data_IF_401224612765
#
_entry.id   IF_401224612765
#
_cell.length_a   1.000
_cell.length_b   1.000
_cell.length_c   1.000
_cell.angle_alpha   90.00
_cell.angle_beta   90.00
_cell.angle_gamma   90.00
#
_symmetry.space_group_name_H-M   'P 1'
#
loop_
_entity.id
_entity.type
_entity.pdbx_description
1 polymer ?
#
# COMPACT_ATOMS: atom_id res chain seq x y z
N UNK A 1 19.78 -28.43 26.32
CA UNK A 1 20.09 -27.98 25.02
C UNK A 1 20.21 -26.45 24.74
N UNK A 2 21.38 -25.98 24.42
CA UNK A 2 21.35 -24.46 23.91
C UNK A 2 20.46 -23.95 22.88
N UNK A 3 18.96 -23.22 24.08
CA UNK A 3 17.93 -22.07 23.18
C UNK A 3 19.49 -21.19 22.82
N UNK A 4 20.15 -20.62 21.35
CA UNK A 4 20.79 -20.24 20.94
C UNK A 4 19.77 -19.65 19.35
N UNK A 5 19.45 -18.07 19.95
CA UNK A 5 19.37 -17.18 18.86
C UNK A 5 18.61 -18.34 16.97
N UNK A 6 17.27 -18.57 16.85
CA UNK A 6 17.25 -19.38 15.49
C UNK A 6 16.99 -18.35 14.40
N UNK A 7 18.23 -19.55 13.61
CA UNK A 7 18.09 -18.98 12.44
C UNK A 7 16.95 -18.48 11.68
N UNK A 8 17.45 -17.67 10.71
CA UNK A 8 16.15 -17.00 9.14
C UNK A 8 15.25 -18.11 8.94
N UNK A 9 16.36 -18.74 8.25
CA UNK A 9 15.66 -20.51 7.97
C UNK A 9 14.47 -21.24 8.57
N UNK A 10 15.22 -21.16 10.33
CA UNK A 10 14.41 -21.67 11.00
C UNK A 10 13.48 -21.54 11.97
N UNK A 11 13.01 -20.17 11.80
CA UNK A 11 12.14 -19.14 12.07
C UNK A 11 10.98 -19.17 11.30
N UNK A 12 11.62 -18.99 9.51
CA UNK A 12 10.09 -19.64 9.10
C UNK A 12 9.31 -20.99 8.87
N UNK A 13 10.88 -22.02 9.41
CA UNK A 13 10.57 -23.59 9.35
C UNK A 13 11.13 -24.12 7.63
N UNK A 14 12.02 -23.58 7.42
CA UNK A 14 12.21 -23.54 5.84
C UNK A 14 13.62 -24.22 5.87
N UNK A 15 13.99 -25.30 4.28
CA UNK A 15 15.75 -25.36 4.40
C UNK A 15 16.69 -23.99 3.99
N UNK A 16 17.90 -24.71 4.38
CA UNK A 16 18.69 -23.35 3.14
C UNK A 16 18.47 -22.99 1.81
N UNK A 17 17.97 -24.21 1.10
CA UNK A 17 17.64 -24.65 -0.30
C UNK A 17 16.38 -24.19 -0.15
N UNK A 18 15.45 -23.56 0.65
CA UNK A 18 14.22 -23.10 -0.25
C UNK A 18 14.05 -22.16 -1.04
N UNK A 19 13.07 -22.56 -1.98
CA UNK A 19 12.78 -21.81 -3.26
C UNK A 19 12.20 -20.58 -2.67
N UNK A 20 11.91 -19.25 -3.44
CA UNK A 20 11.36 -18.49 -3.11
C UNK A 20 9.61 -18.51 -3.12
N UNK A 21 8.91 -19.56 -3.34
CA UNK A 21 7.73 -19.51 -3.40
C UNK A 21 7.73 -20.87 -1.82
N UNK A 22 8.67 -21.48 -1.35
CA UNK A 22 8.71 -22.16 -0.14
C UNK A 22 8.57 -21.40 0.70
N UNK A 23 9.27 -20.51 1.10
CA UNK A 23 9.98 -19.44 1.46
C UNK A 23 8.03 -18.35 1.89
N UNK A 24 8.00 -18.12 0.62
CA UNK A 24 6.44 -17.25 0.95
C UNK A 24 5.60 -17.79 1.21
N UNK A 25 5.26 -19.45 1.17
CA UNK A 25 4.20 -20.65 1.70
C UNK A 25 4.57 -19.99 3.30
N UNK A 26 5.64 -20.90 3.84
CA UNK A 26 6.19 -20.93 5.27
C UNK A 26 6.08 -19.91 5.60
N UNK A 27 6.39 -18.94 5.04
CA UNK A 27 6.14 -17.03 5.94
C UNK A 27 4.45 -17.00 6.21
N UNK A 28 3.41 -16.85 4.95
CA UNK A 28 2.08 -17.02 5.44
C UNK A 28 1.72 -18.25 6.51
N UNK A 29 2.02 -19.36 6.41
CA UNK A 29 1.66 -20.26 7.80
C UNK A 29 2.23 -19.72 9.09
N UNK A 30 3.21 -19.30 9.34
CA UNK A 30 4.16 -18.78 10.40
C UNK A 30 4.21 -17.35 10.73
N UNK A 31 3.69 -16.19 10.12
CA UNK A 31 2.53 -15.24 10.27
C UNK A 31 1.06 -15.23 10.89
N UNK A 32 0.64 -16.31 10.54
CA UNK A 32 -0.66 -16.71 10.70
C UNK A 32 -0.86 -17.08 12.03
N UNK A 33 -0.12 -18.13 12.62
CA UNK A 33 0.37 -18.73 13.90
C UNK A 33 1.00 -17.77 15.03
N UNK A 34 1.84 -16.50 14.27
CA UNK A 34 2.67 -15.75 15.39
C UNK A 34 1.40 -14.47 15.01
N UNK A 35 0.34 -14.29 14.60
CA UNK A 35 -0.44 -13.14 14.75
C UNK A 35 -1.19 -13.11 16.06
N UNK A 36 -1.08 -11.37 16.46
CA UNK A 36 -1.63 -10.76 17.65
C UNK A 36 -2.94 -11.44 18.14
N UNK A 37 -3.77 -11.24 17.00
CA UNK A 37 -5.03 -11.12 17.13
C UNK A 37 -5.64 -12.97 16.84
N UNK A 38 -4.66 -13.56 16.75
CA UNK A 38 -4.75 -15.17 16.99
C UNK A 38 -4.20 -15.95 18.25
N UNK A 39 -4.03 -15.28 19.68
CA UNK A 39 -3.22 -15.10 20.55
C UNK A 39 -1.46 -15.24 19.94
N UNK A 40 -1.31 -14.95 18.98
CA UNK A 40 0.60 -14.90 18.92
C UNK A 40 1.08 -14.00 19.48
N UNK A 41 2.31 -14.55 20.23
CA UNK A 41 3.49 -12.94 20.23
C UNK A 41 3.88 -11.81 19.16
N UNK A 42 4.04 -10.97 19.60
CA UNK A 42 3.87 -10.20 18.55
C UNK A 42 5.56 -9.79 18.22
N UNK A 43 6.64 -10.13 19.38
CA UNK A 43 8.02 -10.29 19.02
C UNK A 43 7.92 -11.74 18.61
N UNK A 44 7.21 -12.66 18.04
CA UNK A 44 7.44 -13.86 17.23
C UNK A 44 6.82 -13.65 15.72
N UNK A 45 5.94 -12.85 15.56
CA UNK A 45 5.65 -12.13 14.39
C UNK A 45 6.26 -11.20 13.61
N UNK A 46 7.28 -10.45 14.55
CA UNK A 46 8.32 -9.54 13.75
C UNK A 46 9.54 -10.69 13.57
N UNK A 47 10.06 -11.47 14.25
CA UNK A 47 10.88 -12.53 14.28
C UNK A 47 10.39 -13.25 12.88
N UNK A 48 9.06 -13.45 12.64
CA UNK A 48 8.80 -14.02 11.49
C UNK A 48 8.97 -13.53 9.69
N UNK A 49 8.53 -12.13 10.08
CA UNK A 49 8.52 -11.30 9.28
C UNK A 49 9.97 -10.87 8.81
N UNK A 50 10.66 -10.03 9.70
CA UNK A 50 12.07 -9.99 9.68
C UNK A 50 12.84 -11.35 8.65
N UNK A 51 12.49 -13.06 8.92
CA UNK A 51 12.75 -13.88 8.66
C UNK A 51 12.60 -13.98 6.90
N UNK A 52 11.54 -13.77 6.63
CA UNK A 52 10.76 -13.36 5.26
C UNK A 52 11.39 -12.25 4.49
N UNK A 53 11.47 -10.88 4.79
CA UNK A 53 12.26 -9.89 4.03
C UNK A 53 13.76 -10.56 3.80
N UNK A 54 14.53 -10.61 4.89
CA UNK A 54 15.94 -11.46 4.69
C UNK A 54 15.79 -12.22 3.31
N UNK A 55 14.77 -12.81 3.64
CA UNK A 55 15.04 -14.69 2.70
C UNK A 55 14.38 -14.66 1.11
N UNK A 56 13.28 -13.45 1.05
CA UNK A 56 12.82 -13.52 -0.30
C UNK A 56 14.03 -12.26 -1.14
N UNK A 57 14.86 -11.73 -0.80
CA UNK A 57 15.11 -10.60 -1.36
C UNK A 57 16.75 -11.40 -1.69
N UNK A 58 16.96 -11.64 -3.19
CA UNK A 58 18.05 -12.48 -3.38
C UNK A 58 19.62 -11.88 -2.95
N UNK A 59 19.94 -10.54 -2.63
CA UNK A 59 21.02 -10.18 -2.46
C UNK A 59 21.14 -9.77 -0.73
N UNK A 60 19.78 -9.76 -0.07
CA UNK A 60 19.59 -9.83 1.43
C UNK A 60 20.06 -11.08 1.94
N UNK A 61 19.27 -12.00 1.36
CA UNK A 61 19.50 -13.51 1.18
C UNK A 61 20.98 -14.08 1.21
N UNK A 62 21.90 -13.43 -0.10
CA UNK A 62 22.98 -14.03 -0.38
C UNK A 62 23.90 -13.03 0.86
N UNK A 63 23.96 -12.14 1.23
CA UNK A 63 24.58 -11.63 2.28
C UNK A 63 24.27 -12.12 3.99
N UNK A 64 23.15 -12.69 3.99
CA UNK A 64 22.85 -13.20 5.56
C UNK A 64 23.39 -15.02 5.75
N UNK A 65 23.57 -15.71 4.36
CA UNK A 65 23.94 -17.03 3.76
C UNK A 65 25.60 -16.78 4.18
N UNK A 66 26.05 -16.29 3.74
CA UNK A 66 27.37 -15.77 3.80
C UNK A 66 27.91 -15.82 5.24
N UNK A 67 27.15 -14.88 5.98
CA UNK A 67 27.13 -15.18 7.83
C UNK A 67 26.76 -16.03 8.38
N UNK A 68 25.82 -16.67 7.64
CA UNK A 68 25.17 -17.60 8.65
C UNK A 68 25.96 -19.39 7.77
N UNK A 69 27.17 -19.10 7.40
CA UNK A 69 27.88 -20.08 7.00
C UNK A 69 29.40 -19.96 7.62
N UNK A 70 29.75 -18.85 8.06
CA UNK A 70 30.85 -17.94 8.93
C UNK A 70 30.34 -18.35 10.17
N UNK A 71 29.67 -18.90 10.91
CA UNK A 71 29.47 -19.06 12.63
C UNK A 71 29.33 -18.26 13.28
N UNK A 72 29.39 -16.88 13.24
CA UNK A 72 29.44 -16.22 14.50
C UNK A 72 28.16 -15.41 15.28
N UNK A 73 27.86 -15.45 16.35
CA UNK A 73 27.01 -15.21 17.04
C UNK A 73 27.33 -13.80 18.08
N UNK A 74 26.29 -12.89 17.28
CA UNK A 74 26.47 -11.54 18.10
C UNK A 74 25.09 -11.78 18.61
N UNK A 75 24.98 -11.26 20.18
CA UNK A 75 24.19 -11.16 21.37
C UNK A 75 23.80 -9.73 21.53
N UNK A 76 22.82 -9.39 21.53
CA UNK A 76 22.09 -8.03 22.31
C UNK A 76 20.93 -7.57 22.14
N UNK A 77 19.66 -7.83 22.27
CA UNK A 77 18.40 -7.62 23.09
C UNK A 77 18.24 -7.27 24.15
N UNK A 78 17.88 -5.83 24.72
CA UNK A 78 17.43 -5.30 26.39
C UNK A 78 15.97 -6.24 26.28
N UNK A 79 15.75 -6.02 27.64
CA UNK A 79 14.59 -6.28 28.25
C UNK A 79 14.22 -5.86 29.82
N UNK A 80 13.09 -5.45 30.61
CA UNK A 80 13.03 -5.31 31.90
C UNK A 80 12.61 -5.66 32.59
N UNK A 81 12.91 -5.49 34.08
CA UNK A 81 12.06 -5.69 35.06
C UNK A 81 11.92 -7.25 35.67
N UNK A 82 12.17 -7.98 36.91
CA UNK A 82 11.53 -7.02 38.17
C UNK A 82 12.82 -7.88 39.32
N UNK A 83 12.73 -7.44 40.81
CA UNK A 83 13.43 -7.48 41.43
C UNK A 83 13.37 -9.16 42.21
N UNK A 84 14.83 -9.58 42.92
CA UNK A 84 14.97 -10.20 44.51
C UNK A 84 16.25 -10.21 44.57
N UNK A 85 16.65 -9.83 46.02
CA UNK A 85 17.61 -10.54 46.69
C UNK A 85 19.23 -10.28 46.33
N UNK A 86 19.33 -8.80 47.26
CA UNK A 86 20.79 -8.62 48.17
C UNK A 86 22.11 -8.93 47.25
N UNK A 87 23.06 -7.92 46.92
CA UNK A 87 24.03 -7.21 47.97
C UNK A 87 24.11 -5.86 46.97
N UNK A 88 24.64 -4.81 47.48
CA UNK A 88 25.09 -3.73 47.54
C UNK A 88 26.42 -2.69 47.71
N UNK A 89 27.03 -2.13 47.23
CA UNK A 89 27.09 -1.53 46.38
C UNK A 89 28.22 -0.80 45.28
N UNK A 90 28.10 -0.28 44.34
CA UNK A 90 29.16 0.52 43.54
C UNK A 90 28.93 1.25 42.79
N UNK A 91 29.50 2.59 42.31
CA UNK A 91 28.67 3.81 41.72
C UNK A 91 28.26 3.40 40.16
N UNK A 92 27.09 4.09 39.89
CA UNK A 92 26.44 4.13 38.69
C UNK A 92 27.01 5.62 38.26
N UNK A 93 27.81 5.86 37.19
CA UNK A 93 27.42 6.74 36.13
C UNK A 93 26.38 6.55 35.21
N UNK A 94 24.92 7.23 34.94
CA UNK A 94 23.74 7.33 34.41
C UNK A 94 24.07 7.12 32.88
N UNK A 95 23.97 6.69 31.90
CA UNK A 95 23.93 6.34 30.66
C UNK A 95 22.69 6.39 30.09
N UNK A 96 22.05 7.21 29.64
CA UNK A 96 20.63 7.09 29.06
C UNK A 96 20.25 6.42 28.44
N UNK A 97 19.73 5.28 27.98
CA UNK A 97 19.52 4.40 26.70
C UNK A 97 18.43 5.09 25.91
N UNK A 98 18.74 5.81 24.75
CA UNK A 98 17.86 6.10 23.85
C UNK A 98 16.92 5.19 23.29
N UNK A 99 15.93 5.43 23.31
CA UNK A 99 14.44 4.17 22.62
C UNK A 99 14.83 4.20 21.26
N UNK A 100 14.58 3.46 20.36
CA UNK A 100 14.52 3.38 18.58
C UNK A 100 13.38 4.02 18.62
N UNK A 101 13.39 5.26 17.73
CA UNK A 101 12.05 6.52 17.40
C UNK A 101 11.38 5.21 16.50
N UNK A 102 10.20 5.12 16.70
CA UNK A 102 8.88 4.65 16.20
C UNK A 102 9.66 5.58 14.86
N UNK A 103 9.35 4.35 13.75
CA UNK A 103 9.49 5.60 11.74
C UNK A 103 8.48 6.50 12.04
N UNK A 104 8.83 7.72 12.22
CA UNK A 104 7.96 9.04 11.73
C UNK A 104 6.80 8.98 10.80
N UNK A 105 5.90 8.64 10.42
CA UNK A 105 4.87 8.68 9.27
C UNK A 105 5.41 10.09 8.70
N UNK A 106 6.12 9.71 7.65
CA UNK A 106 6.36 10.94 6.40
C UNK A 106 5.22 11.60 5.67
N UNK A 107 4.02 11.12 5.63
CA UNK A 107 3.09 11.22 4.27
C UNK A 107 2.36 12.59 4.27
N UNK A 108 2.75 13.42 5.39
CA UNK A 108 2.00 15.08 5.43
C UNK A 108 3.91 15.95 5.25
N UNK A 109 4.93 15.28 5.33
CA UNK A 109 6.43 16.54 5.13
C UNK A 109 6.30 16.77 3.45
N UNK A 110 6.98 17.53 2.89
CA UNK A 110 7.24 18.47 1.98
C UNK A 110 7.39 17.27 0.77
N UNK A 111 7.02 16.93 -0.64
CA UNK A 111 7.35 16.04 -1.56
C UNK A 111 8.78 15.81 -1.28
N UNK A 112 9.36 14.35 -1.38
CA UNK A 112 11.37 13.69 -1.60
C UNK A 112 10.99 14.08 -2.73
N UNK A 113 11.74 14.44 -3.90
CA UNK A 113 11.76 13.72 -5.28
C UNK A 113 12.91 12.69 -5.77
N UNK A 114 12.81 11.47 -6.41
CA UNK A 114 13.47 10.49 -6.40
C UNK A 114 13.61 9.97 -8.18
N UNK A 115 14.70 10.51 -8.60
CA UNK A 115 15.96 10.85 -8.07
C UNK A 115 15.85 12.83 -7.70
N UNK A 116 16.74 13.18 -6.96
CA UNK A 116 16.20 14.59 -6.70
C UNK A 116 17.00 15.47 -8.02
N UNK A 117 15.86 16.30 -8.63
CA UNK A 117 16.65 17.50 -10.03
C UNK A 117 17.61 18.15 -9.61
N UNK A 118 18.34 18.03 -8.64
CA UNK A 118 19.71 18.91 -8.79
C UNK A 118 21.03 17.71 -8.84
N UNK A 119 20.40 17.09 -8.67
CA UNK A 119 21.16 15.23 -9.01
C UNK A 119 22.42 15.90 -10.08
N UNK A 120 23.50 16.14 -10.84
CA UNK A 120 24.49 16.11 -11.60
C UNK A 120 24.70 14.66 -12.49
N UNK A 121 24.30 13.89 -11.74
CA UNK A 121 24.62 12.38 -12.54
C UNK A 121 22.86 12.09 -12.90
N UNK A 122 22.01 12.65 -12.77
CA UNK A 122 20.79 12.09 -13.16
C UNK A 122 19.91 13.05 -13.98
N UNK A 123 19.48 12.39 -15.21
CA UNK A 123 18.94 13.59 -16.30
C UNK A 123 17.24 12.94 -16.23
N UNK A 124 16.39 14.16 -15.77
CA UNK A 124 15.15 13.99 -15.35
C UNK A 124 14.27 13.91 -16.44
N UNK A 125 14.03 12.54 -16.12
CA UNK A 125 12.88 12.27 -17.60
C UNK A 125 11.36 12.92 -17.91
N UNK A 126 11.31 13.93 -16.51
CA UNK A 126 9.98 15.25 -16.59
C UNK A 126 10.81 16.09 -15.75
N UNK A 127 9.99 17.45 -16.36
CA UNK A 127 10.61 18.41 -15.64
C UNK A 127 10.02 18.16 -14.22
N UNK A 128 10.87 19.54 -13.31
CA UNK A 128 10.26 19.33 -11.83
C UNK A 128 8.91 19.81 -11.96
N UNK A 129 8.93 20.81 -12.81
CA UNK A 129 7.45 21.82 -12.60
C UNK A 129 6.53 20.39 -12.96
N UNK A 130 6.36 19.50 -13.72
CA UNK A 130 5.49 18.75 -14.22
C UNK A 130 5.86 17.83 -12.84
N UNK A 131 6.76 17.03 -12.13
CA UNK A 131 6.58 16.51 -11.11
C UNK A 131 6.19 17.64 -10.15
N UNK A 132 6.08 18.49 -10.00
CA UNK A 132 5.76 19.20 -8.47
C UNK A 132 4.17 18.84 -8.92
N UNK A 133 3.82 19.20 -9.45
CA UNK A 133 2.04 19.30 -10.30
C UNK A 133 1.25 18.15 -9.49
N UNK A 134 0.51 18.46 -8.88
CA UNK A 134 -0.33 17.40 -8.04
C UNK A 134 -1.36 16.34 -8.84
N UNK A 135 -2.11 17.07 -10.02
CA UNK A 135 -2.65 16.89 -10.30
C UNK A 135 -3.19 16.88 -12.39
N UNK A 136 -2.98 15.70 -12.64
CA UNK A 136 -2.39 15.47 -13.91
C UNK A 136 -3.82 15.05 -14.92
N UNK A 137 -3.38 15.34 -16.08
CA UNK A 137 -4.57 14.98 -17.37
C UNK A 137 -6.27 15.66 -16.94
N UNK A 138 -7.44 15.12 -17.67
CA UNK A 138 -8.40 15.79 -17.82
C UNK A 138 -9.23 14.44 -17.33
N UNK A 139 -10.67 14.32 -17.05
CA UNK A 139 -11.54 13.69 -16.83
C UNK A 139 -11.79 13.80 -18.37
N UNK A 140 -11.84 12.42 -19.43
CA UNK A 140 -12.19 12.28 -21.06
C UNK A 140 -13.19 12.55 -21.13
N UNK A 141 -13.86 13.47 -22.64
CA UNK A 141 -15.28 13.52 -23.20
C UNK A 141 -15.02 12.70 -24.04
N UNK A 142 -15.62 11.14 -24.09
CA UNK A 142 -16.28 9.68 -25.24
C UNK A 142 -16.96 10.28 -25.40
N UNK A 143 -17.14 9.94 -26.97
CA UNK A 143 -18.30 9.79 -27.83
C UNK A 143 -19.77 11.28 -27.48
N UNK A 144 -20.74 10.68 -28.37
CA UNK A 144 -21.75 12.40 -28.43
C UNK A 144 -22.90 12.07 -27.27
N UNK A 145 -22.98 10.87 -26.69
CA UNK A 145 -23.99 10.17 -25.99
C UNK A 145 -23.72 9.95 -24.77
N UNK A 146 -24.17 10.29 -23.64
CA UNK A 146 -23.22 9.72 -22.44
C UNK A 146 -22.30 10.34 -21.49
N UNK A 147 -21.77 10.99 -22.17
CA UNK A 147 -20.58 11.53 -21.35
C UNK A 147 -20.40 12.36 -20.39
N UNK A 148 -21.43 12.81 -20.36
CA UNK A 148 -21.84 14.07 -19.56
C UNK A 148 -22.31 13.52 -17.91
N UNK A 149 -23.26 12.16 -17.48
CA UNK A 149 -22.92 11.47 -16.47
C UNK A 149 -21.50 11.02 -15.95
N UNK A 150 -21.24 10.33 -17.31
CA UNK A 150 -19.70 9.96 -16.74
C UNK A 150 -18.63 11.45 -16.50
N UNK A 151 -18.76 12.11 -16.78
CA UNK A 151 -17.73 13.48 -16.96
C UNK A 151 -18.03 13.91 -15.47
N UNK A 152 -19.47 13.97 -15.18
CA UNK A 152 -19.82 14.08 -13.80
C UNK A 152 -19.06 13.11 -12.73
N UNK A 153 -19.34 11.78 -13.25
CA UNK A 153 -18.51 10.83 -11.52
C UNK A 153 -16.89 11.34 -11.82
N UNK A 154 -16.40 11.13 -12.70
CA UNK A 154 -15.47 11.33 -12.90
C UNK A 154 -14.47 12.79 -12.62
N UNK A 155 -15.41 13.90 -12.90
CA UNK A 155 -14.84 15.31 -12.02
C UNK A 155 -14.86 15.10 -10.48
N UNK A 156 -16.24 14.44 -10.17
CA UNK A 156 -16.63 14.38 -8.47
C UNK A 156 -15.42 13.72 -7.89
N UNK A 157 -14.92 12.64 -8.63
CA UNK A 157 -13.66 11.85 -7.84
C UNK A 157 -12.22 12.80 -8.08
N UNK A 158 -11.96 13.50 -8.67
CA UNK A 158 -11.23 14.75 -8.96
C UNK A 158 -11.25 15.54 -8.08
N UNK A 159 -12.64 15.88 -7.86
CA UNK A 159 -12.67 17.08 -6.55
C UNK A 159 -12.73 16.66 -5.32
N UNK A 160 -12.96 15.27 -5.06
CA UNK A 160 -13.28 14.44 -4.00
C UNK A 160 -11.52 14.33 -3.28
N UNK A 161 -10.82 13.82 -4.39
CA UNK A 161 -9.40 13.69 -4.43
C UNK A 161 -8.97 14.95 -4.20
N UNK A 162 -8.52 15.74 -5.13
CA UNK A 162 -8.21 16.91 -4.88
C UNK A 162 -8.02 17.73 -3.76
N UNK A 163 -9.28 17.68 -3.03
CA UNK A 163 -10.12 18.79 -1.78
C UNK A 163 -9.71 17.70 -0.46
N UNK A 164 -9.63 16.48 -0.37
CA UNK A 164 -9.54 15.78 0.53
C UNK A 164 -8.70 14.89 0.89
N UNK A 165 -7.54 14.42 -0.12
CA UNK A 165 -6.33 13.61 0.10
C UNK A 165 -5.28 14.22 -0.34
N UNK A 166 -5.34 14.97 -1.67
CA UNK A 166 -3.77 15.34 -1.69
C UNK A 166 -3.37 16.97 -1.18
N UNK A 167 -4.41 17.18 -0.06
CA UNK A 167 -3.64 18.33 1.07
C UNK A 167 -2.75 17.71 2.09
N UNK A 168 -3.55 16.25 2.25
CA UNK A 168 -2.76 15.52 4.05
C UNK A 168 -1.77 14.55 3.27
N UNK A 169 -1.46 14.78 1.76
CA UNK A 169 -0.14 13.97 1.40
C UNK A 169 0.09 14.85 0.53
N UNK A 170 1.13 15.41 0.32
CA UNK A 170 1.78 16.59 -0.93
C UNK A 170 2.50 15.64 -1.68
N UNK A 171 3.29 14.53 -1.84
CA UNK A 171 3.87 13.88 -2.28
C UNK A 171 2.63 13.37 -3.45
N UNK A 172 1.54 13.16 -3.47
CA UNK A 172 0.51 12.12 -3.76
C UNK A 172 0.40 13.35 -5.14
N UNK A 173 0.27 12.14 -6.42
CA UNK A 173 0.06 12.67 -7.90
C UNK A 173 -1.13 11.68 -8.32
N UNK A 174 -2.24 12.52 -8.79
CA UNK A 174 -3.34 12.02 -8.89
C UNK A 174 -3.38 12.50 -10.46
N UNK A 175 -3.40 11.33 -11.59
CA UNK A 175 -3.15 10.93 -12.66
C UNK A 175 -4.98 10.82 -13.54
N UNK A 176 -5.17 11.07 -14.24
CA UNK A 176 -6.48 11.53 -14.91
C UNK A 176 -6.38 10.91 -16.33
N UNK A 177 -7.26 9.84 -16.94
CA UNK A 177 -7.04 9.48 -18.27
C UNK A 177 -6.46 8.65 -18.82
N UNK A 178 -5.90 7.59 -17.87
CA UNK A 178 -4.55 6.95 -18.35
C UNK A 178 -4.82 5.79 -19.50
N UNK A 179 -4.36 5.65 -20.19
CA UNK A 179 -4.50 3.87 -21.31
C UNK A 179 -4.63 2.85 -20.51
N UNK A 180 -5.59 1.86 -20.57
CA UNK A 180 -5.49 0.94 -20.42
C UNK A 180 -4.62 0.05 -20.70
N UNK A 181 -3.48 -0.45 -19.89
CA UNK A 181 -2.31 -1.54 -20.73
C UNK A 181 -3.08 -2.98 -21.12
N UNK A 182 -4.21 -3.45 -20.77
CA UNK A 182 -4.83 -4.82 -20.57
C UNK A 182 -5.79 -4.53 -22.29
N UNK A 183 -6.80 -3.36 -22.23
CA UNK A 183 -7.44 -3.01 -23.22
C UNK A 183 -7.54 -1.73 -23.55
N UNK A 184 -8.64 -1.67 -24.89
CA UNK A 184 -8.54 -0.48 -25.95
C UNK A 184 -9.65 0.88 -24.64
N UNK A 185 -9.40 0.14 -23.69
CA UNK A 185 -10.21 1.48 -22.42
C UNK A 185 -9.46 2.29 -21.74
N UNK A 186 -9.74 3.45 -21.15
CA UNK A 186 -9.08 4.00 -20.09
C UNK A 186 -9.41 3.87 -18.60
N UNK A 187 -7.84 3.69 -18.06
CA UNK A 187 -8.52 4.07 -16.14
C UNK A 187 -8.65 5.24 -16.56
N UNK A 188 -9.97 5.51 -15.35
CA UNK A 188 -10.56 6.57 -14.94
C UNK A 188 -9.32 7.89 -14.12
N UNK A 189 -9.14 7.31 -13.18
CA UNK A 189 -7.99 7.74 -12.21
C UNK A 189 -7.15 6.98 -11.53
N UNK A 190 -5.82 7.44 -11.44
CA UNK A 190 -4.59 6.56 -10.64
C UNK A 190 -4.37 7.63 -9.56
N UNK A 191 -3.79 7.37 -8.64
CA UNK A 191 -2.95 8.15 -7.29
C UNK A 191 -1.94 7.77 -6.90
N UNK A 192 -1.03 7.81 -7.40
CA UNK A 192 0.24 7.43 -6.89
C UNK A 192 0.84 8.35 -5.75
N UNK A 193 1.52 7.86 -4.85
CA UNK A 193 2.52 8.45 -3.27
C UNK A 193 3.46 7.42 -2.88
N UNK A 194 4.54 8.10 -3.13
CA UNK A 194 5.82 6.51 -2.93
C UNK A 194 5.87 5.39 -3.78
N UNK A 195 5.49 4.27 -3.07
CA UNK A 195 6.06 3.15 -4.22
C UNK A 195 4.06 2.48 -4.36
N UNK A 196 3.04 3.75 -3.56
CA UNK A 196 2.08 2.81 -3.55
C UNK A 196 0.92 3.71 -4.69
N UNK A 197 0.19 2.44 -5.60
CA UNK A 197 -0.49 3.24 -6.75
C UNK A 197 -1.67 2.67 -6.36
N UNK A 198 -2.87 3.56 -6.70
CA UNK A 198 -4.25 3.58 -6.36
C UNK A 198 -4.93 3.39 -7.57
N UNK A 199 -5.63 2.49 -8.11
CA UNK A 199 -6.34 2.70 -9.49
C UNK A 199 -7.57 2.93 -9.23
N UNK A 200 -8.76 3.92 -9.18
CA UNK A 200 -10.20 4.23 -8.97
C UNK A 200 -10.95 4.71 -10.17
N UNK A 201 -11.96 3.57 -10.06
CA UNK A 201 -13.20 3.86 -10.90
C UNK A 201 -13.97 4.16 -10.43
N UNK A 202 -15.03 5.17 -11.11
CA UNK A 202 -16.84 5.66 -10.21
C UNK A 202 -17.58 5.22 -10.77
N UNK A 203 -18.74 4.92 -10.17
CA UNK A 203 -20.31 4.88 -10.63
C UNK A 203 -21.21 6.15 -9.95
N UNK A 204 -22.30 6.26 -10.24
CA UNK A 204 -23.39 7.58 -9.80
C UNK A 204 -24.21 6.20 -9.23
N UNK A 205 -24.73 6.17 -8.35
CA UNK A 205 -25.80 5.60 -7.49
C UNK A 205 -27.13 6.37 -7.01
N UNK A 206 -28.06 6.28 -6.72
CA UNK A 206 -29.44 6.73 -5.75
C UNK A 206 -28.96 6.41 -4.78
N UNK A 207 -28.87 6.98 -3.25
CA UNK A 207 -29.02 7.60 -2.34
C UNK A 207 -29.77 5.57 -2.01
N UNK A 208 -29.26 4.93 -0.80
CA UNK A 208 -29.75 3.84 -0.04
C UNK A 208 -28.58 2.65 -0.02
N UNK A 209 -29.45 1.50 0.40
CA UNK A 209 -28.50 0.78 0.96
C UNK A 209 -28.12 -0.72 -0.10
N UNK A 210 -26.89 -1.10 -0.49
CA UNK A 210 -26.80 -1.82 -1.49
C UNK A 210 -25.84 -3.02 -0.66
N UNK A 211 -26.21 -4.29 -1.31
CA UNK A 211 -25.66 -5.15 -0.66
C UNK A 211 -24.25 -5.96 -1.49
N UNK A 212 -23.12 -5.58 -1.03
CA UNK A 212 -22.15 -5.98 -1.98
C UNK A 212 -21.71 -7.71 -1.70
N UNK A 213 -21.94 -8.48 -2.72
CA UNK A 213 -21.51 -10.21 -2.80
C UNK A 213 -20.17 -10.08 -3.24
N UNK A 214 -18.91 -9.52 -3.20
CA UNK A 214 -17.85 -9.56 -4.22
C UNK A 214 -17.80 -9.42 -5.84
N UNK A 215 -18.95 -9.38 -6.15
CA UNK A 215 -19.02 -9.04 -8.04
C UNK A 215 -20.21 -8.29 -7.95
N UNK A 216 -21.55 -8.45 -7.57
CA UNK A 216 -22.29 -7.17 -7.88
C UNK A 216 -22.90 -6.55 -6.63
N UNK A 217 -23.56 -5.16 -7.34
CA UNK A 217 -24.14 -4.74 -6.11
C UNK A 217 -25.93 -4.55 -6.26
N UNK A 218 -26.49 -5.47 -4.76
CA UNK A 218 -27.62 -5.29 -4.98
C UNK A 218 -28.48 -4.13 -4.37
N UNK A 219 -29.68 -3.53 -5.24
CA UNK A 219 -30.62 -2.62 -4.29
C UNK A 219 -31.78 -2.44 -5.06
N UNK A 220 -32.81 -3.11 -4.31
CA UNK A 220 -34.41 -3.05 -4.39
C UNK A 220 -34.42 -4.25 -5.70
N UNK A 221 -33.61 -5.40 -4.98
CA UNK A 221 -33.75 -6.47 -6.26
C UNK A 221 -33.26 -6.55 -7.73
N UNK A 222 -32.40 -5.12 -8.03
CA UNK A 222 -31.86 -5.10 -9.05
C UNK A 222 -30.31 -5.48 -8.80
N UNK A 223 -29.58 -5.73 -9.97
CA UNK A 223 -28.02 -5.73 -9.88
C UNK A 223 -27.86 -5.15 -10.52
N UNK A 224 -26.38 -4.62 -10.47
CA UNK A 224 -25.40 -3.61 -11.25
C UNK A 224 -23.94 -3.59 -10.80
N UNK A 225 -23.43 -3.94 -12.00
CA UNK A 225 -21.98 -4.65 -11.92
C UNK A 225 -20.80 -3.12 -11.79
N UNK A 226 -20.01 -3.15 -10.68
CA UNK A 226 -19.23 -2.07 -11.07
C UNK A 226 -18.18 -2.21 -12.06
N UNK A 227 -17.59 -0.56 -11.96
CA UNK A 227 -15.81 -1.05 -13.16
C UNK A 227 -15.23 -2.54 -12.66
N UNK A 228 -15.28 -3.41 -13.61
CA UNK A 228 -13.96 -4.36 -13.32
C UNK A 228 -12.60 -3.54 -13.48
N UNK A 229 -12.10 -3.30 -12.26
CA UNK A 229 -10.19 -2.69 -12.11
C UNK A 229 -9.29 -4.01 -11.80
N UNK A 230 -9.82 -5.06 -11.67
CA UNK A 230 -9.10 -6.48 -10.98
C UNK A 230 -8.48 -6.47 -12.10
N UNK A 231 -8.74 -7.24 -13.23
CA UNK A 231 -7.55 -7.39 -14.55
C UNK A 231 -6.63 -6.19 -14.60
N UNK A 232 -7.01 -4.68 -14.89
CA UNK A 232 -6.10 -3.85 -14.38
C UNK A 232 -5.12 -3.61 -14.00
N UNK A 233 -5.73 -3.94 -13.04
CA UNK A 233 -5.08 -3.77 -11.42
C UNK A 233 -3.79 -4.83 -11.54
N UNK A 234 -4.38 -6.21 -12.23
CA UNK A 234 -2.70 -6.98 -12.45
C UNK A 234 -1.82 -6.96 -13.23
N UNK A 235 -2.49 -6.33 -14.33
CA UNK A 235 -1.41 -5.92 -15.31
C UNK A 235 -0.73 -4.80 -15.26
N UNK A 236 -1.18 -3.57 -14.10
CA UNK A 236 -0.66 -3.00 -13.83
C UNK A 236 0.48 -3.15 -12.72
N UNK A 237 0.33 -4.47 -11.95
CA UNK A 237 1.03 -4.91 -11.16
C UNK A 237 2.36 -5.38 -11.68
N UNK A 238 2.04 -5.95 -13.15
CA UNK A 238 3.22 -6.62 -13.62
C UNK A 238 3.76 -5.47 -14.86
N UNK A 239 3.25 -4.35 -14.66
CA UNK A 239 4.29 -2.94 -15.43
C UNK A 239 4.84 -2.18 -14.32
N UNK A 240 4.39 -2.54 -12.66
CA UNK A 240 5.33 -1.82 -12.22
C UNK A 240 5.50 -2.60 -11.04
N UNK A 241 6.28 -3.79 -11.22
CA UNK A 241 6.53 -4.38 -9.65
C UNK A 241 7.05 -4.07 -8.50
N UNK A 242 7.62 -2.69 -9.07
CA UNK A 242 8.16 -1.99 -7.93
C UNK A 242 7.36 -1.41 -6.77
N UNK A 243 5.98 -1.58 -7.57
CA UNK A 243 5.07 -0.44 -7.14
C UNK A 243 3.73 -1.75 -6.16
N UNK A 244 3.38 -1.33 -5.27
CA UNK A 244 2.13 -1.56 -4.51
C UNK A 244 0.83 -1.64 -5.33
N UNK A 245 0.46 -2.11 -6.30
CA UNK A 245 -1.02 -1.78 -6.87
C UNK A 245 -1.96 -2.13 -6.54
N UNK A 246 -3.60 -1.52 -6.25
CA UNK A 246 -4.72 -1.86 -5.84
C UNK A 246 -5.61 -1.34 -6.61
N UNK A 247 -7.34 -1.57 -6.52
CA UNK A 247 -7.84 -0.70 -6.69
C UNK A 247 -9.03 -0.16 -5.78
N UNK A 248 -10.03 0.79 -6.14
CA UNK A 248 -11.13 1.35 -5.37
C UNK A 248 -12.45 1.73 -7.13
N UNK A 249 -13.58 0.90 -6.84
CA UNK A 249 -14.81 1.49 -6.97
C UNK A 249 -15.42 2.83 -6.16
N UNK A 250 -15.28 3.93 -6.57
CA UNK A 250 -16.05 4.39 -5.35
C UNK A 250 -17.15 4.72 -6.15
N UNK A 251 -18.62 4.25 -5.02
CA UNK A 251 -20.17 4.73 -5.40
C UNK A 251 -20.35 5.99 -4.96
N UNK A 252 -20.64 7.59 -5.74
CA UNK A 252 -21.09 8.67 -5.80
C UNK A 252 -22.43 9.21 -5.57
N UNK A 253 -23.17 9.22 -4.37
CA UNK A 253 -24.25 9.98 -4.31
C UNK A 253 -24.91 10.80 -5.00
N UNK A 254 -25.85 11.48 -5.98
CA UNK A 254 -26.21 12.08 -6.57
C UNK A 254 -26.39 13.74 -6.42
N UNK A 255 -26.91 14.10 -5.08
CA UNK A 255 -26.71 14.70 -3.81
C UNK A 255 -25.31 15.27 -3.15
N UNK A 256 -23.83 14.66 -3.58
CA UNK A 256 -22.46 14.69 -3.26
C UNK A 256 -22.96 13.95 -1.48
N UNK A 257 -23.60 13.77 -1.03
CA UNK A 257 -23.47 13.21 0.29
C UNK A 257 -22.30 12.22 0.34
N UNK A 258 -20.93 12.32 1.07
CA UNK A 258 -19.97 11.40 1.18
C UNK A 258 -20.47 9.52 1.52
N UNK A 259 -21.42 10.01 2.75
CA UNK A 259 -21.59 8.38 3.24
C UNK A 259 -22.77 8.04 2.96
N UNK A 260 -22.99 8.04 1.60
CA UNK A 260 -24.43 7.27 1.17
C UNK A 260 -23.85 7.18 -1.05
N UNK A 261 -23.71 5.93 -1.42
CA UNK A 261 -24.59 4.82 -0.82
C UNK A 261 -24.34 3.81 0.25
N UNK A 262 -24.99 3.73 1.54
CA UNK A 262 -24.55 2.59 2.37
C UNK A 262 -24.17 1.67 1.44
N UNK A 263 -23.15 0.94 1.92
CA UNK A 263 -22.62 -0.44 1.65
C UNK A 263 -22.49 -1.76 2.33
N UNK A 264 -23.36 -2.46 2.45
CA UNK A 264 -23.70 -3.63 3.29
C UNK A 264 -22.69 -5.20 3.23
N UNK A 265 -21.49 -5.32 3.41
CA UNK A 265 -20.68 -6.01 2.68
C UNK A 265 -21.03 -7.14 3.14
N UNK A 266 -22.34 -8.37 2.85
CA UNK A 266 -22.54 -9.55 3.12
C UNK A 266 -21.59 -10.51 3.02
N UNK A 267 -21.03 -11.38 4.20
CA UNK A 267 -19.91 -12.70 3.90
C UNK A 267 -18.80 -12.35 4.40
N UNK A 268 -18.83 -11.31 5.01
CA UNK A 268 -17.22 -11.23 5.57
C UNK A 268 -16.50 -11.54 7.03
N UNK A 269 -16.67 -12.99 6.76
CA UNK A 269 -15.46 -13.78 7.08
C UNK A 269 -14.07 -13.23 6.71
N UNK A 270 -13.08 -13.06 7.77
CA UNK A 270 -11.86 -12.72 7.17
C UNK A 270 -11.12 -13.05 6.23
N UNK A 271 -11.40 -12.23 4.84
CA UNK A 271 -10.66 -12.39 3.74
C UNK A 271 -11.16 -12.75 2.50
N UNK A 272 -11.24 -10.88 1.94
CA UNK A 272 -11.51 -10.68 0.83
C UNK A 272 -10.39 -10.05 0.54
N UNK A 273 -9.49 -11.23 -0.31
CA UNK A 273 -8.09 -10.76 -0.58
C UNK A 273 -8.32 -9.94 -2.06
N UNK A 274 -9.42 -9.55 -1.97
CA UNK A 274 -10.33 -9.10 -3.73
C UNK A 274 -9.23 -7.64 -3.79
N UNK A 275 -8.33 -7.74 -4.85
CA UNK A 275 -7.48 -6.57 -5.42
C UNK A 275 -8.28 -5.34 -5.70
N UNK A 276 -9.66 -5.32 -5.27
CA UNK A 276 -10.67 -4.22 -5.44
C UNK A 276 -11.47 -3.93 -4.79
N UNK A 277 -11.60 -3.19 -3.96
CA UNK A 277 -12.30 -2.30 -2.77
C UNK A 277 -13.55 -1.98 -3.61
N UNK A 278 -14.56 -1.98 -3.05
CA UNK A 278 -16.00 -1.15 -3.67
C UNK A 278 -15.98 -0.57 -2.35
N UNK A 279 -16.66 0.98 -2.39
CA UNK A 279 -16.49 2.10 -1.08
C UNK A 279 -17.50 2.91 -1.42
N UNK A 280 -17.98 3.80 -0.88
CA UNK A 280 -18.95 5.22 -0.70
C UNK A 280 -17.40 6.47 -0.90
N UNK A 281 -17.81 7.70 -1.12
CA UNK A 281 -17.18 8.65 -0.91
C UNK A 281 -16.08 9.09 0.06
N UNK A 282 -16.73 9.20 1.46
CA UNK A 282 -15.73 8.70 2.68
C UNK A 282 -14.97 7.71 2.84
N UNK A 283 -15.38 6.53 2.49
CA UNK A 283 -14.80 4.91 2.58
C UNK A 283 -13.55 5.05 1.21
N UNK A 284 -13.53 5.71 0.37
CA UNK A 284 -12.46 6.37 -0.30
C UNK A 284 -11.59 6.90 0.28
N UNK A 285 -11.68 8.28 0.77
CA UNK A 285 -10.85 9.52 1.11
C UNK A 285 -10.38 8.64 2.14
N UNK A 286 -11.11 7.60 3.18
CA UNK A 286 -10.20 6.94 4.20
C UNK A 286 -8.93 5.98 3.94
N UNK A 287 -9.76 5.01 2.94
CA UNK A 287 -8.89 3.99 2.61
C UNK A 287 -7.75 4.41 1.65
N UNK A 288 -7.82 5.92 0.48
CA UNK A 288 -6.51 6.33 0.26
C UNK A 288 -5.73 6.82 0.68
N UNK A 289 -5.99 7.54 2.05
CA UNK A 289 -5.22 8.17 3.49
C UNK A 289 -4.29 7.53 3.65
N UNK A 290 -5.43 6.00 4.36
CA UNK A 290 -4.74 5.14 4.91
C UNK A 290 -3.32 4.11 4.06
N UNK A 291 -3.97 4.11 2.98
CA UNK A 291 -3.18 3.44 2.00
C UNK A 291 -1.92 4.22 1.59
N UNK A 292 -2.10 5.39 0.60
CA UNK A 292 -1.01 6.11 0.26
C UNK A 292 -0.15 6.60 1.13
N UNK A 293 -0.68 7.13 2.58
CA UNK A 293 0.27 7.59 3.92
C UNK A 293 1.16 6.40 4.27
N UNK A 294 0.96 5.31 4.07
CA UNK A 294 1.83 3.88 4.58
C UNK A 294 2.87 3.27 4.09
N UNK A 295 3.52 2.73 4.33
CA UNK A 295 4.52 2.22 3.69
C UNK A 295 5.89 2.72 3.77
N UNK A 296 7.13 2.66 2.95
CA UNK A 296 8.10 3.46 3.07
C UNK A 296 7.94 4.45 2.23
N UNK A 297 8.67 5.61 2.80
CA UNK A 297 8.58 6.60 2.19
C UNK A 297 7.38 7.24 1.46
N UNK A 298 6.27 7.83 2.17
CA UNK A 298 5.05 7.45 1.56
C UNK A 298 5.10 9.38 1.27
N UNK A 299 5.76 10.22 1.92
CA UNK A 299 6.38 11.60 0.82
C UNK A 299 7.27 11.59 -0.09
N UNK A 300 7.29 10.35 -0.92
CA UNK A 300 8.48 9.94 -1.55
C UNK A 300 7.61 10.79 -3.04
N UNK A 301 8.52 11.05 -4.21
CA UNK A 301 7.78 10.92 -5.25
C UNK A 301 8.88 10.56 -6.41
N UNK A 302 8.27 9.08 -7.11
CA UNK A 302 9.43 8.34 -7.46
C UNK A 302 9.27 8.83 -9.09
N UNK A 303 10.20 9.92 -9.28
CA UNK A 303 10.54 10.81 -10.56
C UNK A 303 10.07 9.67 -12.33
N UNK A 304 10.96 8.25 -11.94
CA UNK A 304 11.04 7.63 -13.21
C UNK A 304 9.42 6.74 -13.44
N UNK A 305 8.86 6.54 -12.18
CA UNK A 305 7.29 5.95 -12.71
C UNK A 305 6.30 7.39 -12.53
N UNK A 306 6.57 7.84 -12.28
CA UNK A 306 5.70 9.11 -12.27
C UNK A 306 5.53 9.63 -14.16
N UNK A 307 6.84 9.50 -14.57
CA UNK A 307 7.42 9.34 -15.84
C UNK A 307 6.58 8.51 -16.68
N UNK A 308 6.50 7.26 -16.89
CA UNK A 308 5.97 6.09 -16.87
C UNK A 308 4.56 6.22 -17.15
N UNK A 309 4.13 6.45 -15.87
CA UNK A 309 2.50 6.98 -15.90
C UNK A 309 2.10 8.02 -16.87
N UNK A 310 2.94 9.35 -16.90
CA UNK A 310 2.15 10.63 -17.79
C UNK A 310 2.08 10.29 -19.05
N UNK A 311 3.62 9.36 -19.72
CA UNK A 311 3.42 8.29 -20.83
C UNK A 311 2.50 7.90 -21.75
N UNK A 312 1.90 7.31 -20.06
CA UNK A 312 0.87 6.50 -20.52
C UNK A 312 -0.79 7.45 -20.56
N UNK A 313 -0.70 8.71 -20.68
CA UNK A 313 -1.89 9.66 -20.32
C UNK A 313 -2.07 10.29 -22.25
N UNK A 314 -2.21 8.96 -23.60
CA UNK A 314 -2.98 9.41 -24.14
C UNK A 314 -3.78 8.89 -24.48
#
# INVERSE_FOLDING_TARGET
MAEGSSSHYQVLRVSVTATDKEIKVAYRKAARKAHPDHGGEAEMFRRVTLAYETLIDPQRRAEYDRRYASGSPGRGQPQPGDYTGATAPGPFATGSVRRPQAQRNTAGDPPVYVPAFDDPHEVPLISAADAAQQVHGLPRKRGIFGAEARIQREMRTVQLISRQVLPAIPAARLINGLRSPSDNNHIDHAVLSGYRLALVGSMLLPKGAYAWDGHSLRHGGRSVAPPQLAHIVRHMQDIFPELNVTGWVVLHSPDGNLHEPVIDQYGKGQSSNSAVEVVNAAGLVRGLKQFLGSGPAPNTVVVPVLARLLRGMH
#
